data_IF_229390659686
#
_entry.id   IF_229390659686
#
_cell.length_a   1.000
_cell.length_b   1.000
_cell.length_c   1.000
_cell.angle_alpha   90.00
_cell.angle_beta   90.00
_cell.angle_gamma   90.00
#
_symmetry.space_group_name_H-M   'P 1'
#
loop_
_entity.id
_entity.type
_entity.pdbx_description
1 polymer ?
#
# COMPACT_ATOMS: atom_id res chain seq x y z
N UNK A 1 -22.36 22.04 -3.24
CA UNK A 1 -22.67 22.79 -4.51
C UNK A 1 -21.15 23.93 -4.71
N UNK A 2 -20.67 23.29 -6.09
CA UNK A 2 -19.39 23.65 -5.84
C UNK A 2 -18.86 24.92 -6.21
N UNK A 3 -17.50 25.69 -6.22
CA UNK A 3 -17.80 27.12 -6.41
C UNK A 3 -16.87 26.80 -7.70
N UNK A 4 -17.46 27.98 -8.67
CA UNK A 4 -16.94 28.13 -10.05
C UNK A 4 -15.65 29.80 -10.17
N UNK A 5 -14.82 28.66 -10.31
CA UNK A 5 -13.45 30.03 -10.30
C UNK A 5 -13.07 30.40 -12.15
N UNK A 6 -13.11 31.78 -12.28
CA UNK A 6 -12.98 31.26 -14.00
C UNK A 6 -11.13 32.13 -13.61
N UNK A 7 -10.81 31.45 -14.63
CA UNK A 7 -8.67 31.52 -14.30
C UNK A 7 -8.29 32.68 -15.60
N UNK A 8 -8.53 33.70 -15.47
CA UNK A 8 -7.97 34.54 -16.71
C UNK A 8 -9.07 34.53 -17.82
N UNK A 9 -8.64 35.16 -19.24
CA UNK A 9 -9.64 35.20 -20.29
C UNK A 9 -9.66 34.09 -21.29
N UNK A 10 -9.46 33.05 -20.27
CA UNK A 10 -9.68 31.52 -21.18
C UNK A 10 -10.65 31.16 -19.98
N UNK A 11 -12.21 30.33 -20.54
CA UNK A 11 -13.01 30.11 -19.43
C UNK A 11 -12.79 28.60 -19.23
N UNK A 12 -11.82 28.49 -18.20
CA UNK A 12 -11.39 27.17 -17.52
C UNK A 12 -12.47 27.21 -16.35
N UNK A 13 -13.48 26.15 -16.17
CA UNK A 13 -14.51 26.11 -15.42
C UNK A 13 -14.15 24.84 -14.22
N UNK A 14 -13.07 25.40 -12.86
CA UNK A 14 -12.61 24.15 -12.49
C UNK A 14 -14.37 23.66 -11.24
N UNK A 15 -14.49 22.89 -11.16
CA UNK A 15 -15.62 22.66 -10.07
C UNK A 15 -14.96 21.72 -8.88
N UNK A 16 -14.71 22.57 -7.83
CA UNK A 16 -14.52 22.21 -6.46
C UNK A 16 -15.31 21.26 -5.92
N UNK A 17 -15.31 20.11 -5.87
CA UNK A 17 -15.67 19.26 -5.29
C UNK A 17 -15.05 19.14 -3.79
N UNK A 18 -16.04 18.80 -3.25
CA UNK A 18 -15.33 18.93 -1.67
C UNK A 18 -13.92 17.08 -1.44
N UNK A 19 -13.39 16.94 -1.91
CA UNK A 19 -12.28 15.85 -1.92
C UNK A 19 -11.49 16.37 -1.14
N UNK A 20 -11.25 15.69 -0.12
CA UNK A 20 -9.83 15.59 0.95
C UNK A 20 -8.59 15.95 -0.13
N UNK A 21 -8.74 15.97 -1.42
CA UNK A 21 -7.09 16.16 -1.98
C UNK A 21 -7.03 17.85 -2.13
N UNK A 22 -5.95 18.14 -2.00
CA UNK A 22 -5.33 19.71 -1.97
C UNK A 22 -5.06 19.46 -3.74
N UNK A 23 -5.37 20.72 -4.22
CA UNK A 23 -5.68 20.83 -5.73
C UNK A 23 -5.11 22.17 -6.05
N UNK A 24 -4.14 22.69 -6.72
CA UNK A 24 -3.58 24.04 -7.60
C UNK A 24 -2.83 23.49 -8.72
N UNK A 25 -3.13 25.09 -9.10
CA UNK A 25 -3.02 25.34 -10.87
C UNK A 25 -1.86 26.49 -10.79
N UNK A 26 -0.63 25.58 -11.61
CA UNK A 26 0.17 26.92 -11.80
C UNK A 26 -0.05 27.38 -13.56
N UNK A 27 0.74 28.94 -13.96
CA UNK A 27 1.07 29.02 -14.89
C UNK A 27 2.30 28.21 -15.99
N UNK A 28 2.59 28.60 -16.84
CA UNK A 28 3.59 27.70 -17.88
C UNK A 28 4.72 28.20 -17.00
N UNK A 29 4.86 29.39 -16.52
CA UNK A 29 6.41 29.82 -15.92
C UNK A 29 6.36 29.34 -14.66
N UNK A 30 4.93 28.81 -13.74
CA UNK A 30 5.28 27.73 -12.23
C UNK A 30 4.56 29.00 -11.32
N UNK A 31 3.97 29.96 -11.85
CA UNK A 31 3.34 31.24 -10.96
C UNK A 31 2.26 30.22 -10.63
N UNK A 32 1.55 30.14 -8.95
CA UNK A 32 0.33 30.12 -8.72
C UNK A 32 -0.09 30.88 -9.32
N UNK A 33 -1.79 29.91 -10.21
CA UNK A 33 -2.56 30.76 -10.69
C UNK A 33 -3.72 30.56 -9.38
N UNK A 34 -3.85 29.44 -9.14
CA UNK A 34 -5.09 28.59 -7.91
C UNK A 34 -4.32 27.88 -7.10
N UNK A 35 -4.90 27.32 -6.10
CA UNK A 35 -4.89 26.78 -4.75
C UNK A 35 -6.32 26.35 -4.15
N UNK A 36 -7.14 25.37 -3.97
CA UNK A 36 -7.97 25.15 -2.70
C UNK A 36 -7.66 25.41 -1.19
N UNK A 37 -8.87 25.26 -0.71
CA UNK A 37 -8.32 25.61 1.04
C UNK A 37 -7.26 24.12 1.00
N UNK A 38 -7.75 22.65 0.86
CA UNK A 38 -6.86 21.54 1.31
C UNK A 38 -5.74 21.33 0.56
N UNK A 39 -5.37 22.55 -0.51
CA UNK A 39 -3.80 22.51 -0.86
C UNK A 39 -3.18 23.27 -0.08
N UNK A 40 -3.53 24.38 0.53
CA UNK A 40 -3.07 25.42 1.23
C UNK A 40 -3.13 24.82 2.87
N UNK A 41 -3.49 23.93 3.12
CA UNK A 41 -3.37 23.40 4.88
C UNK A 41 -1.69 22.39 4.80
N UNK A 42 -1.38 21.90 3.30
CA UNK A 42 -0.40 21.88 2.98
C UNK A 42 0.72 22.10 2.57
N UNK A 43 1.27 23.06 1.46
CA UNK A 43 1.90 24.08 1.08
C UNK A 43 0.96 25.53 1.02
N UNK A 44 1.27 26.32 1.72
CA UNK A 44 0.54 27.69 2.13
C UNK A 44 0.81 28.57 0.50
N UNK A 45 -0.12 28.35 -0.18
CA UNK A 45 0.02 29.04 -1.90
C UNK A 45 0.34 30.09 -1.86
N UNK A 46 0.90 31.27 -2.53
CA UNK A 46 0.36 32.84 -2.93
C UNK A 46 -0.09 32.77 -4.26
N UNK A 47 -0.57 32.55 -4.43
CA UNK A 47 -1.35 33.74 -5.84
C UNK A 47 -0.28 34.53 -6.53
N UNK A 48 -0.18 34.11 -7.58
CA UNK A 48 0.77 35.46 -8.53
C UNK A 48 2.56 34.95 -7.88
N UNK A 49 2.54 33.74 -6.71
CA UNK A 49 3.98 34.03 -6.90
C UNK A 49 4.40 32.39 -6.92
N UNK A 50 5.81 32.78 -7.75
CA UNK A 50 6.50 31.09 -7.65
C UNK A 50 6.14 30.46 -6.99
N UNK A 51 5.80 29.36 -7.25
CA UNK A 51 5.50 27.71 -6.41
C UNK A 51 7.01 27.37 -5.49
N UNK A 52 8.29 27.99 -6.24
CA UNK A 52 9.21 27.87 -5.27
C UNK A 52 9.82 28.89 -4.41
N UNK A 53 8.70 29.32 -4.23
CA UNK A 53 8.55 30.24 -2.53
C UNK A 53 8.09 29.16 -1.37
N UNK A 54 7.02 28.09 -1.86
CA UNK A 54 6.92 27.21 -0.58
C UNK A 54 7.58 25.87 -0.67
N UNK A 55 8.43 25.66 -1.13
CA UNK A 55 9.11 24.72 -1.56
C UNK A 55 10.53 24.97 -0.90
N UNK A 56 10.97 24.12 0.32
CA UNK A 56 12.47 24.17 0.65
C UNK A 56 13.36 24.28 0.05
N UNK A 57 14.36 24.98 0.24
CA UNK A 57 16.02 25.15 -0.31
C UNK A 57 16.47 23.87 -0.91
N UNK A 58 16.54 23.03 -0.01
CA UNK A 58 17.33 21.96 0.05
C UNK A 58 16.71 20.83 -1.19
N UNK A 59 14.99 21.15 -1.06
CA UNK A 59 14.37 20.09 -2.31
C UNK A 59 14.14 20.48 -3.74
N UNK A 60 14.98 21.87 -3.82
CA UNK A 60 14.63 22.87 -5.28
C UNK A 60 15.46 22.64 -6.58
N UNK A 61 16.53 21.67 -6.10
CA UNK A 61 16.93 21.11 -7.27
C UNK A 61 16.37 19.71 -8.18
N UNK A 62 15.71 18.99 -7.28
CA UNK A 62 14.95 18.10 -7.79
C UNK A 62 13.61 18.34 -8.15
N UNK A 63 13.46 19.79 -8.08
CA UNK A 63 12.11 19.94 -8.74
C UNK A 63 12.56 21.21 -10.15
N UNK A 64 13.55 21.07 -10.17
CA UNK A 64 14.11 21.89 -11.20
C UNK A 64 14.08 20.55 -12.26
N UNK A 65 14.62 19.29 -11.91
CA UNK A 65 14.51 18.09 -12.59
C UNK A 65 13.34 17.49 -13.34
N UNK A 66 12.13 17.86 -11.87
CA UNK A 66 10.37 18.19 -12.50
C UNK A 66 10.08 18.98 -13.91
N UNK A 67 10.53 19.76 -13.87
CA UNK A 67 10.31 21.23 -14.37
C UNK A 67 10.57 20.48 -15.95
N UNK A 68 11.58 20.08 -16.24
CA UNK A 68 11.79 19.83 -17.47
C UNK A 68 11.06 18.49 -17.98
N UNK A 69 11.26 17.61 -17.00
CA UNK A 69 9.74 16.46 -17.74
C UNK A 69 8.51 17.14 -18.41
N UNK A 70 8.17 18.44 -16.93
CA UNK A 70 7.15 18.94 -17.23
C UNK A 70 6.69 19.39 -18.23
N UNK A 71 7.83 19.96 -18.61
CA UNK A 71 7.90 21.00 -20.03
C UNK A 71 7.75 20.29 -21.24
N UNK A 72 8.13 19.46 -21.19
CA UNK A 72 8.12 18.47 -22.68
C UNK A 72 6.43 17.30 -22.39
N UNK A 73 5.94 17.67 -21.31
CA UNK A 73 4.37 17.45 -21.51
C UNK A 73 4.49 15.88 -20.43
N UNK A 74 5.58 15.78 -19.94
CA UNK A 74 5.68 14.35 -19.13
C UNK A 74 4.68 14.70 -18.27
N UNK A 75 3.83 13.57 -17.06
CA UNK A 75 3.06 14.08 -15.59
C UNK A 75 4.37 13.32 -14.72
N UNK A 76 4.05 14.21 -13.36
CA UNK A 76 5.15 13.53 -12.65
C UNK A 76 4.09 12.82 -11.42
N UNK A 77 4.69 12.20 -10.53
CA UNK A 77 3.98 12.18 -8.89
C UNK A 77 5.21 11.56 -8.02
N UNK A 78 5.47 12.13 -7.02
CA UNK A 78 6.68 11.56 -5.80
C UNK A 78 6.02 11.99 -4.13
N UNK A 79 6.56 11.60 -3.49
CA UNK A 79 6.13 11.45 -2.01
C UNK A 79 7.16 12.26 -1.66
N UNK A 80 6.74 13.83 -0.71
CA UNK A 80 7.21 14.80 -0.36
C UNK A 80 7.95 14.23 0.98
N UNK A 81 9.69 15.34 0.34
CA UNK A 81 10.54 15.23 1.46
C UNK A 81 10.27 16.14 2.63
N UNK A 82 9.39 16.74 2.70
CA UNK A 82 9.25 18.21 2.98
C UNK A 82 7.94 17.98 4.29
N UNK A 83 6.90 17.35 3.63
CA UNK A 83 5.51 16.79 4.79
C UNK A 83 5.23 15.28 4.39
N UNK A 84 5.26 14.32 5.50
CA UNK A 84 5.62 13.04 6.07
C UNK A 84 4.14 12.59 4.60
N UNK A 85 3.81 11.80 4.63
CA UNK A 85 2.55 10.96 4.11
C UNK A 85 2.12 12.14 3.20
N UNK A 86 2.88 12.71 1.97
CA UNK A 86 1.76 13.70 1.46
C UNK A 86 2.73 12.64 -0.18
N UNK A 87 1.77 12.81 -1.20
CA UNK A 87 2.04 12.83 -2.75
C UNK A 87 1.75 13.87 -3.27
N UNK A 88 2.67 14.53 -4.04
CA UNK A 88 2.20 15.36 -5.06
C UNK A 88 2.58 15.11 -6.54
N UNK A 89 1.29 14.92 -7.24
CA UNK A 89 1.32 15.00 -8.49
C UNK A 89 1.15 15.98 -9.43
N UNK A 90 2.13 16.31 -10.67
CA UNK A 90 1.35 17.29 -11.47
C UNK A 90 1.44 16.96 -12.97
N UNK A 91 0.59 17.61 -13.45
CA UNK A 91 0.38 16.96 -14.65
C UNK A 91 0.31 18.45 -15.52
N UNK A 92 0.92 18.13 -16.46
CA UNK A 92 0.86 19.46 -17.58
C UNK A 92 0.00 19.32 -18.51
N UNK A 93 -1.29 20.39 -18.44
CA UNK A 93 -2.44 20.91 -19.79
C UNK A 93 -1.17 21.87 -20.95
N UNK A 94 -1.34 20.75 -22.11
CA UNK A 94 -1.12 21.40 -23.28
C UNK A 94 -1.91 22.02 -24.61
N UNK A 95 -1.58 22.94 -25.46
CA UNK A 95 -2.65 23.33 -26.65
C UNK A 95 -1.40 23.14 -27.53
N UNK A 96 -1.76 23.10 -28.41
CA UNK A 96 -1.08 22.96 -30.03
C UNK A 96 0.16 22.44 -29.57
N UNK A 97 0.66 21.41 -28.52
CA UNK A 97 2.09 20.87 -28.55
C UNK A 97 2.65 21.61 -27.54
N UNK A 98 1.60 22.92 -27.05
CA UNK A 98 2.57 23.65 -26.14
C UNK A 98 2.18 23.68 -24.58
N UNK A 99 3.17 23.37 -23.70
CA UNK A 99 2.62 23.77 -22.14
C UNK A 99 1.83 24.68 -21.25
N UNK A 100 0.84 24.77 -21.73
CA UNK A 100 0.19 26.07 -20.95
C UNK A 100 -0.12 26.60 -20.48
N UNK A 101 0.15 25.47 -18.95
CA UNK A 101 -0.79 25.25 -17.38
C UNK A 101 0.08 24.14 -16.81
N UNK A 102 -0.03 23.96 -15.80
CA UNK A 102 0.25 22.75 -14.70
C UNK A 102 -0.66 22.81 -14.03
N UNK A 103 -1.98 21.44 -13.56
CA UNK A 103 -2.54 21.03 -12.45
C UNK A 103 -1.68 20.02 -11.51
N UNK A 104 -1.59 20.76 -10.42
CA UNK A 104 -1.19 19.78 -8.95
C UNK A 104 -2.50 19.10 -8.17
N UNK A 105 -2.02 17.83 -8.03
CA UNK A 105 -2.65 17.33 -6.89
C UNK A 105 -1.93 16.96 -5.97
N UNK A 106 -2.43 17.77 -4.56
CA UNK A 106 -1.63 16.53 -3.10
C UNK A 106 -2.75 15.60 -2.28
N UNK A 107 -1.91 14.78 -2.02
CA UNK A 107 -2.84 13.52 -1.81
C UNK A 107 -1.92 13.05 -0.20
N UNK A 108 -2.91 13.06 1.17
CA UNK A 108 -2.57 12.60 2.45
C UNK A 108 -2.64 10.84 2.17
N UNK A 109 -1.30 10.49 1.62
CA UNK A 109 -1.75 8.89 1.92
C UNK A 109 -1.15 8.65 3.06
N UNK A 110 -1.12 9.02 4.27
CA UNK A 110 -1.12 8.31 5.74
C UNK A 110 -1.74 6.98 5.96
N UNK A 111 -3.27 7.00 5.43
CA UNK A 111 -4.14 6.11 5.90
C UNK A 111 -3.63 4.89 4.93
N UNK A 112 -3.08 5.05 4.10
CA UNK A 112 -2.56 4.18 2.86
C UNK A 112 -1.06 3.51 3.23
N UNK A 113 -0.80 4.11 4.08
CA UNK A 113 1.07 3.53 4.65
C UNK A 113 0.56 2.92 5.81
N UNK A 114 -0.36 3.80 6.58
CA UNK A 114 -0.68 2.79 7.83
C UNK A 114 -1.50 1.39 7.40
N UNK A 115 -2.26 1.22 6.37
CA UNK A 115 -2.83 0.25 6.17
C UNK A 115 -1.84 -0.91 5.69
N UNK A 116 -1.00 -0.06 4.28
CA UNK A 116 0.23 -1.01 4.09
C UNK A 116 1.83 -1.71 4.99
N UNK A 117 1.14 -0.99 6.16
CA UNK A 117 2.21 -1.61 7.13
C UNK A 117 1.85 -2.42 7.97
N UNK A 118 0.31 -2.49 8.20
CA UNK A 118 -0.45 -3.55 9.24
C UNK A 118 -0.53 -4.59 8.04
N UNK A 119 -1.19 -4.44 6.92
CA UNK A 119 -0.85 -5.63 6.10
C UNK A 119 0.67 -6.50 5.92
N UNK A 120 1.77 -6.02 5.78
CA UNK A 120 3.06 -6.65 6.03
C UNK A 120 3.33 -6.93 7.75
N UNK A 121 2.66 -6.36 8.73
CA UNK A 121 2.43 -6.91 10.13
C UNK A 121 1.83 -8.29 10.56
N UNK A 122 0.93 -8.57 9.36
CA UNK A 122 -0.25 -9.55 9.63
C UNK A 122 0.47 -10.33 8.97
N UNK A 123 0.87 -10.31 7.27
CA UNK A 123 1.80 -11.26 6.71
C UNK A 123 3.01 -11.60 7.34
N UNK A 124 3.74 -11.46 7.86
CA UNK A 124 4.59 -12.29 8.64
C UNK A 124 4.56 -12.78 9.49
N UNK A 125 3.27 -12.24 10.45
CA UNK A 125 2.81 -12.67 11.57
C UNK A 125 2.28 -14.20 10.80
N UNK A 126 1.58 -14.32 10.00
CA UNK A 126 1.09 -15.65 9.35
C UNK A 126 1.97 -15.88 9.12
N UNK A 127 3.22 -15.57 8.41
CA UNK A 127 4.88 -16.22 7.92
C UNK A 127 5.14 -17.05 9.31
N UNK A 128 5.35 -16.65 10.33
CA UNK A 128 5.67 -17.06 11.75
C UNK A 128 4.81 -18.05 12.37
N UNK A 129 3.79 -17.81 12.44
CA UNK A 129 2.82 -19.09 12.13
C UNK A 129 2.98 -20.19 11.67
N UNK A 130 3.09 -20.07 10.77
CA UNK A 130 2.96 -21.09 9.42
C UNK A 130 3.97 -22.19 9.81
N UNK A 131 5.28 -21.34 9.72
CA UNK A 131 6.50 -22.03 10.01
C UNK A 131 6.45 -22.59 11.55
N UNK A 132 6.47 -21.95 12.68
CA UNK A 132 6.41 -22.35 13.99
C UNK A 132 5.17 -23.54 14.14
N UNK A 133 4.47 -23.57 13.79
CA UNK A 133 2.86 -24.71 13.81
C UNK A 133 3.76 -26.07 12.85
N UNK A 134 4.36 -25.85 12.07
CA UNK A 134 4.81 -27.14 10.51
C UNK A 134 6.01 -27.30 11.89
N UNK A 135 6.76 -26.45 12.65
CA UNK A 135 8.10 -27.10 13.44
C UNK A 135 7.44 -27.94 14.66
N UNK A 136 6.83 -27.14 15.60
CA UNK A 136 6.31 -27.69 16.18
C UNK A 136 5.08 -28.87 16.64
N UNK A 137 4.26 -29.19 15.43
CA UNK A 137 3.45 -30.47 15.30
C UNK A 137 3.67 -31.27 14.31
N UNK A 138 4.59 -30.92 13.10
CA UNK A 138 4.89 -32.45 12.31
C UNK A 138 5.71 -32.54 12.41
N UNK A 139 7.24 -32.62 12.94
CA UNK A 139 7.77 -33.22 13.47
C UNK A 139 7.61 -34.14 14.56
N UNK A 140 6.92 -33.78 15.72
CA UNK A 140 6.59 -35.08 17.13
C UNK A 140 5.76 -35.76 16.46
N UNK A 141 4.96 -35.36 15.20
CA UNK A 141 3.70 -36.07 14.39
C UNK A 141 4.31 -37.29 13.22
N UNK A 142 5.43 -36.66 12.88
CA UNK A 142 6.17 -37.58 12.09
C UNK A 142 7.01 -39.00 13.39
N UNK A 143 7.30 -38.22 14.59
CA UNK A 143 8.00 -39.53 14.76
C UNK A 143 7.19 -40.53 15.54
N UNK A 144 5.99 -40.21 15.66
CA UNK A 144 5.02 -40.69 16.60
C UNK A 144 4.39 -41.69 15.49
N UNK A 145 4.24 -41.01 14.48
CA UNK A 145 3.54 -42.04 12.83
C UNK A 145 5.09 -42.95 12.79
N UNK A 146 6.11 -42.88 13.08
CA UNK A 146 7.16 -43.50 12.86
C UNK A 146 7.35 -45.27 13.31
N UNK A 147 7.16 -44.52 15.14
CA UNK A 147 7.02 -45.48 16.16
C UNK A 147 5.79 -46.82 15.91
N UNK A 148 4.62 -45.80 15.43
CA UNK A 148 3.16 -46.44 15.47
C UNK A 148 3.35 -47.11 14.13
N UNK A 149 3.89 -47.23 13.22
CA UNK A 149 4.48 -47.67 12.14
C UNK A 149 5.39 -49.10 12.30
N UNK A 150 6.41 -49.02 13.21
CA UNK A 150 7.03 -49.73 13.54
C UNK A 150 6.35 -51.29 14.34
N UNK A 151 5.55 -50.71 15.57
CA UNK A 151 4.77 -51.41 16.20
C UNK A 151 3.60 -52.11 15.44
N UNK A 152 2.89 -51.94 14.42
CA UNK A 152 2.12 -52.36 13.19
C UNK A 152 2.89 -53.51 12.23
N UNK A 153 3.95 -53.59 12.31
CA UNK A 153 4.62 -54.43 11.28
C UNK A 153 5.37 -55.58 12.51
N UNK A 154 5.32 -55.41 14.05
CA UNK A 154 5.75 -56.62 14.89
C UNK A 154 4.70 -57.41 15.10
N UNK A 155 4.75 -58.88 15.26
CA UNK A 155 3.72 -59.91 14.86
C UNK A 155 3.35 -59.64 16.57
N UNK A 156 2.36 -58.46 17.10
CA UNK A 156 1.41 -58.53 18.01
C UNK A 156 -0.08 -58.91 17.64
N UNK A 157 -0.81 -59.22 18.87
CA UNK A 157 -1.55 -59.93 19.19
C UNK A 157 -3.26 -59.20 18.68
N UNK A 158 -4.11 -59.32 17.80
CA UNK A 158 -5.16 -59.11 17.39
C UNK A 158 -5.99 -57.69 17.96
N UNK A 159 -5.96 -57.96 19.39
CA UNK A 159 -6.03 -56.68 20.62
C UNK A 159 -5.41 -55.55 20.27
N UNK A 160 -3.94 -56.00 20.64
CA UNK A 160 -2.98 -54.60 20.67
C UNK A 160 -2.87 -53.92 19.04
N UNK A 161 -3.16 -54.71 18.17
CA UNK A 161 -3.05 -54.43 16.52
C UNK A 161 -4.43 -53.23 16.42
N UNK A 162 -5.51 -54.03 16.73
CA UNK A 162 -6.42 -52.97 17.17
C UNK A 162 -6.81 -51.41 17.46
N UNK A 163 -6.03 -51.58 18.87
CA UNK A 163 -5.57 -50.48 19.45
C UNK A 163 -4.57 -49.45 18.61
N UNK A 164 -3.45 -50.28 18.22
CA UNK A 164 -2.07 -49.37 17.14
C UNK A 164 -3.13 -49.08 16.31
N UNK A 165 -3.94 -49.48 15.31
CA UNK A 165 -4.70 -48.63 14.22
C UNK A 165 -5.59 -47.48 14.69
N UNK A 166 -6.42 -47.94 15.80
CA UNK A 166 -7.16 -46.80 16.62
C UNK A 166 -5.74 -45.10 16.88
N UNK A 167 -5.03 -46.07 17.36
CA UNK A 167 -4.00 -44.30 18.20
C UNK A 167 -3.44 -43.88 15.98
N UNK A 168 -2.69 -44.63 15.29
CA UNK A 168 -2.58 -44.16 13.90
C UNK A 168 -3.43 -42.93 13.34
N UNK A 169 -4.96 -44.05 13.82
CA UNK A 169 -5.82 -42.88 12.90
C UNK A 169 -6.46 -41.22 13.79
N UNK A 170 -5.76 -41.92 15.09
CA UNK A 170 -6.39 -40.49 15.66
C UNK A 170 -4.95 -39.32 15.74
N UNK A 171 -3.77 -39.69 15.36
CA UNK A 171 -2.54 -38.91 14.87
C UNK A 171 -2.64 -38.50 13.60
N UNK A 172 -3.54 -38.91 12.76
CA UNK A 172 -3.67 -38.81 11.43
C UNK A 172 -4.27 -37.63 11.11
N UNK A 173 -5.86 -38.12 12.14
CA UNK A 173 -6.94 -37.22 12.35
C UNK A 173 -6.05 -35.52 12.63
N UNK A 174 -5.63 -35.43 13.64
CA UNK A 174 -4.70 -34.62 14.39
C UNK A 174 -3.61 -33.98 13.14
N UNK A 175 -2.70 -34.88 12.75
CA UNK A 175 -2.14 -34.13 11.07
C UNK A 175 -2.89 -33.06 10.42
N UNK A 176 -4.24 -33.92 10.20
CA UNK A 176 -4.84 -33.07 9.15
C UNK A 176 -5.66 -31.76 9.66
N UNK A 177 -6.19 -31.51 11.10
CA UNK A 177 -6.60 -30.84 11.39
C UNK A 177 -4.97 -29.59 11.54
N UNK A 178 -4.30 -30.18 11.89
CA UNK A 178 -3.28 -28.87 12.01
C UNK A 178 -2.63 -28.78 10.30
N UNK A 179 -2.61 -29.02 9.35
CA UNK A 179 -2.36 -28.76 7.76
C UNK A 179 -3.55 -28.26 7.19
N UNK A 180 -4.82 -28.63 7.94
CA UNK A 180 -6.07 -27.31 6.88
C UNK A 180 -5.96 -26.09 8.16
N UNK A 181 -5.43 -26.34 9.68
CA UNK A 181 -5.08 -24.64 10.45
C UNK A 181 -4.07 -24.23 9.98
N UNK A 182 -2.86 -24.74 9.06
CA UNK A 182 -1.78 -23.55 8.74
C UNK A 182 -1.94 -23.03 7.46
N UNK A 183 -2.77 -24.48 6.04
CA UNK A 183 -2.55 -24.08 4.82
C UNK A 183 -3.95 -23.00 4.57
N UNK A 184 -5.25 -23.30 5.24
CA UNK A 184 -7.01 -22.94 4.95
C UNK A 184 -7.17 -22.02 6.12
N UNK A 185 -6.24 -21.80 7.49
CA UNK A 185 -6.72 -20.99 8.83
C UNK A 185 -7.96 -21.65 9.02
N UNK A 186 -8.44 -22.95 9.38
CA UNK A 186 -9.28 -23.69 9.50
C UNK A 186 -9.38 -24.74 10.82
N UNK A 187 -10.16 -24.60 11.76
CA UNK A 187 -9.41 -25.93 12.19
C UNK A 187 -11.11 -26.90 11.97
N UNK A 188 -10.66 -27.81 11.15
CA UNK A 188 -11.09 -28.62 10.36
C UNK A 188 -10.57 -30.05 10.09
N UNK A 189 -11.50 -31.09 10.15
CA UNK A 189 -10.83 -32.63 9.99
C UNK A 189 -10.88 -32.53 8.09
#
# INVERSE_FOLDING_TARGET
MGKMVQLTDTNYIFNENNGRDGIFLLSAKGDVIYANENANTFFAFKIGSSFLSVIPKKDREKIYSFYEKLSRGESISYVSSSIKNVEVSIYPITKEKNVVMFVGVIKDITRIKEMELCTKKILKKEEIFRENVSHYFFNPLVIAKGYLQLLLNEDVGKKERKKLEAIKTAVERIESVVKNTVTRGKIEE
#
